data_IF_107796430919
#
_entry.id   IF_107796430919
#
_cell.length_a   1.000
_cell.length_b   1.000
_cell.length_c   1.000
_cell.angle_alpha   90.00
_cell.angle_beta   90.00
_cell.angle_gamma   90.00
#
_symmetry.space_group_name_H-M   'P 1'
#
loop_
_entity.id
_entity.type
_entity.pdbx_description
1 polymer ?
#
# COMPACT_ATOMS: atom_id res chain seq x y z
N UNK A 1 -72.76 6.93 -21.09
CA UNK A 1 -71.46 7.90 -20.43
C UNK A 1 -71.01 7.15 -19.01
N UNK A 2 -69.99 5.93 -19.88
CA UNK A 2 -70.27 4.95 -18.22
C UNK A 2 -68.64 5.05 -17.90
N UNK A 3 -68.71 5.62 -16.34
CA UNK A 3 -67.82 6.08 -15.21
C UNK A 3 -67.31 4.64 -14.70
N UNK A 4 -66.21 4.10 -15.34
CA UNK A 4 -65.72 3.14 -14.42
C UNK A 4 -65.18 3.78 -12.67
N UNK A 5 -65.73 3.43 -11.97
CA UNK A 5 -65.27 3.81 -10.56
C UNK A 5 -64.11 2.27 -9.73
N UNK A 6 -62.91 2.18 -10.48
CA UNK A 6 -61.81 1.48 -10.25
C UNK A 6 -61.42 1.64 -8.77
N UNK A 7 -61.88 0.66 -7.25
CA UNK A 7 -61.69 1.06 -6.63
C UNK A 7 -60.41 -0.13 -6.24
N UNK A 8 -58.98 1.21 -6.33
CA UNK A 8 -57.72 0.36 -5.73
C UNK A 8 -57.48 -0.24 -4.41
N UNK A 9 -56.95 -1.33 -4.67
CA UNK A 9 -56.73 -1.82 -3.05
C UNK A 9 -55.60 -1.21 -2.19
N UNK A 10 -55.88 -0.79 -1.31
CA UNK A 10 -54.89 -0.55 -0.49
C UNK A 10 -53.31 -1.06 -0.94
N UNK A 11 -53.63 -2.52 -0.25
CA UNK A 11 -52.31 -3.53 -0.35
C UNK A 11 -51.72 -3.62 -2.03
N UNK A 12 -51.88 -2.89 -2.73
CA UNK A 12 -51.11 -3.13 -4.11
C UNK A 12 -50.36 -1.23 -4.14
N UNK A 13 -50.96 -0.58 -3.77
CA UNK A 13 -50.51 0.35 -3.71
C UNK A 13 -49.35 0.64 -2.14
N UNK A 14 -49.38 -0.41 -1.40
CA UNK A 14 -48.14 -0.41 0.11
C UNK A 14 -47.05 -1.08 -0.86
N UNK A 15 -47.42 -2.16 -2.04
CA UNK A 15 -46.35 -3.29 -2.48
C UNK A 15 -45.39 -2.74 -3.08
N UNK A 16 -46.19 -1.78 -3.96
CA UNK A 16 -45.53 -1.26 -4.93
C UNK A 16 -44.60 0.14 -4.21
N UNK A 17 -44.79 1.21 -3.18
CA UNK A 17 -44.02 1.82 -2.60
C UNK A 17 -42.67 1.15 -2.07
N UNK A 18 -43.06 0.05 -1.39
CA UNK A 18 -41.65 -1.29 -0.55
C UNK A 18 -40.93 -1.10 -1.94
N UNK A 19 -41.04 -2.09 -3.00
CA UNK A 19 -40.71 -1.96 -4.06
C UNK A 19 -39.78 -0.89 -4.98
N UNK A 20 -40.55 0.40 -4.85
CA UNK A 20 -39.81 1.33 -5.24
C UNK A 20 -38.59 1.99 -4.60
N UNK A 21 -39.01 2.01 -2.73
CA UNK A 21 -37.99 2.32 -2.08
C UNK A 21 -37.01 1.62 -2.12
N UNK A 22 -37.00 0.41 -2.42
CA UNK A 22 -35.89 -0.79 -2.29
C UNK A 22 -34.93 -0.74 -3.37
N UNK A 23 -35.60 -0.30 -4.65
CA UNK A 23 -35.25 0.02 -5.91
C UNK A 23 -34.71 1.50 -6.06
N UNK A 24 -34.79 2.09 -5.48
CA UNK A 24 -33.93 3.88 -4.88
C UNK A 24 -32.93 2.98 -3.97
N UNK A 25 -32.96 2.71 -2.62
CA UNK A 25 -32.02 2.49 -1.85
C UNK A 25 -30.73 1.74 -2.58
N UNK A 26 -31.19 0.37 -3.40
CA UNK A 26 -30.23 -0.13 -4.34
C UNK A 26 -29.53 0.40 -5.27
N UNK A 27 -29.66 2.07 -6.15
CA UNK A 27 -29.82 2.53 -7.06
C UNK A 27 -28.55 3.38 -6.33
N UNK A 28 -29.21 3.61 -4.88
CA UNK A 28 -27.98 5.12 -4.13
C UNK A 28 -27.08 3.78 -3.61
N UNK A 29 -26.94 2.71 -3.20
CA UNK A 29 -25.78 1.88 -2.96
C UNK A 29 -25.06 1.78 -3.92
N UNK A 30 -25.38 1.61 -5.01
CA UNK A 30 -24.56 1.24 -6.49
C UNK A 30 -24.00 2.49 -6.58
N UNK A 31 -24.66 3.67 -6.72
CA UNK A 31 -24.26 5.19 -7.09
C UNK A 31 -23.00 5.26 -5.84
N UNK A 32 -23.20 5.00 -4.51
CA UNK A 32 -22.65 5.04 -3.36
C UNK A 32 -21.38 3.92 -3.52
N UNK A 33 -21.12 2.72 -4.37
CA UNK A 33 -20.48 2.43 -4.84
C UNK A 33 -19.27 2.70 -5.81
N UNK A 34 -20.40 3.26 -7.21
CA UNK A 34 -19.48 3.82 -8.02
C UNK A 34 -19.01 4.88 -8.25
N UNK A 35 -19.13 5.82 -7.23
CA UNK A 35 -18.76 7.14 -6.63
C UNK A 35 -17.41 6.80 -5.89
N UNK A 36 -17.62 5.99 -5.18
CA UNK A 36 -16.59 5.60 -3.90
C UNK A 36 -15.04 5.22 -4.54
N UNK A 37 -15.50 4.84 -5.44
CA UNK A 37 -14.19 4.68 -6.57
C UNK A 37 -13.26 5.98 -6.88
N UNK A 38 -13.67 7.26 -6.76
CA UNK A 38 -13.37 8.24 -7.31
C UNK A 38 -12.66 9.91 -6.16
N UNK A 39 -12.32 8.72 -5.10
CA UNK A 39 -11.71 9.55 -4.07
C UNK A 39 -10.44 9.41 -3.78
N UNK A 40 -9.56 8.86 -4.74
CA UNK A 40 -8.01 9.13 -4.16
C UNK A 40 -7.93 10.58 -3.81
N UNK A 41 -8.26 10.63 -2.88
CA UNK A 41 -7.79 11.71 -2.04
C UNK A 41 -6.07 11.23 -1.46
N UNK A 42 -5.26 12.15 -1.38
CA UNK A 42 -3.83 11.72 -1.76
C UNK A 42 -3.90 11.79 -0.03
N UNK A 43 -3.52 10.81 0.32
CA UNK A 43 -3.01 10.50 1.89
C UNK A 43 -2.51 9.15 1.18
N UNK A 44 -1.09 9.18 1.21
CA UNK A 44 0.03 7.43 1.28
C UNK A 44 0.03 6.94 2.69
N UNK A 45 -0.31 8.26 3.93
CA UNK A 45 -0.60 7.08 5.40
C UNK A 45 -1.60 6.27 5.39
N UNK A 46 -1.79 5.13 4.63
CA UNK A 46 -2.60 4.21 5.43
C UNK A 46 -2.52 3.62 6.64
N UNK A 47 -3.63 3.92 7.88
CA UNK A 47 -3.49 3.29 8.82
C UNK A 47 -4.47 2.76 9.50
N UNK A 48 -4.20 1.24 10.33
CA UNK A 48 -5.30 0.25 10.46
C UNK A 48 -4.65 -0.97 9.73
N UNK A 49 -3.03 -1.07 9.08
CA UNK A 49 -2.30 -2.20 8.77
C UNK A 49 -2.08 -2.94 9.88
N UNK A 50 -3.14 -3.82 10.23
CA UNK A 50 -2.69 -4.60 11.50
C UNK A 50 -2.05 -6.19 11.10
N UNK A 51 -2.30 -6.89 10.49
CA UNK A 51 -2.38 -7.88 10.21
C UNK A 51 -2.04 -8.37 8.85
N UNK A 52 -1.77 -9.68 8.62
CA UNK A 52 -1.13 -10.00 6.97
C UNK A 52 -1.96 -9.54 5.54
N UNK A 53 -3.17 -9.94 6.36
CA UNK A 53 -4.55 -9.95 5.29
C UNK A 53 -5.03 -8.78 5.04
N UNK A 54 -4.42 -7.81 5.87
CA UNK A 54 -4.81 -6.23 5.49
C UNK A 54 -3.22 -5.28 4.64
N UNK A 55 -2.18 -6.06 5.10
CA UNK A 55 -1.42 -5.85 3.94
C UNK A 55 -1.46 -6.10 2.60
N UNK A 56 -1.88 -7.61 2.12
CA UNK A 56 -2.23 -8.17 1.30
C UNK A 56 -3.43 -7.25 0.42
N UNK A 57 -4.67 -6.97 0.93
CA UNK A 57 -6.17 -6.07 0.67
C UNK A 57 -5.43 -4.70 0.41
N UNK A 58 -4.23 -4.08 1.45
CA UNK A 58 -3.70 -2.76 0.50
C UNK A 58 -3.34 -2.59 -0.62
N UNK A 59 -2.24 -3.79 -0.85
CA UNK A 59 -1.75 -3.92 -2.54
C UNK A 59 -2.41 -4.27 -3.42
N UNK A 60 -3.62 -4.89 -2.80
CA UNK A 60 -4.90 -5.63 -4.16
C UNK A 60 -5.37 -4.20 -4.30
N UNK A 61 -5.86 -3.46 -3.13
CA UNK A 61 -6.63 -2.14 -3.52
C UNK A 61 -5.73 -1.10 -4.72
N UNK A 62 -4.74 -1.54 -4.30
CA UNK A 62 -3.87 -1.11 -5.46
C UNK A 62 -4.21 -1.46 -6.92
N UNK A 63 -4.15 -2.85 -6.96
CA UNK A 63 -4.59 -3.53 -7.70
C UNK A 63 -3.34 -4.67 -8.09
N UNK A 64 -2.67 -4.43 -7.26
CA UNK A 64 -1.48 -6.01 -7.71
C UNK A 64 -1.81 -7.14 -6.93
N UNK A 65 -1.40 -7.97 -7.69
CA UNK A 65 -1.75 -9.46 -7.42
C UNK A 65 -0.46 -9.58 -6.76
N UNK A 66 -0.55 -10.41 -5.49
CA UNK A 66 0.48 -10.72 -4.67
C UNK A 66 0.34 -11.99 -4.00
N UNK A 67 1.33 -12.65 -3.45
CA UNK A 67 1.76 -13.34 -2.60
C UNK A 67 0.53 -13.46 -1.56
N UNK A 68 0.37 -14.52 -0.81
CA UNK A 68 -0.75 -14.72 0.50
C UNK A 68 0.24 -14.24 1.99
N UNK A 69 1.48 -14.64 2.02
CA UNK A 69 2.65 -14.58 2.60
C UNK A 69 3.74 -13.47 2.04
N UNK A 70 3.90 -12.62 3.33
CA UNK A 70 5.35 -12.08 2.91
C UNK A 70 6.52 -13.08 2.55
N UNK A 71 7.36 -12.91 1.66
CA UNK A 71 8.41 -13.60 1.28
C UNK A 71 9.69 -13.61 2.45
N UNK A 72 9.60 -12.08 2.61
CA UNK A 72 10.50 -11.15 4.08
C UNK A 72 10.41 -10.50 4.72
N UNK A 73 10.30 -10.35 6.09
CA UNK A 73 9.96 -9.69 7.02
C UNK A 73 10.90 -9.32 7.65
N UNK A 74 11.61 -8.17 7.80
CA UNK A 74 12.58 -7.45 8.31
C UNK A 74 11.97 -6.40 9.09
N UNK A 75 13.01 -5.88 10.20
CA UNK A 75 12.49 -4.96 11.17
C UNK A 75 13.93 -3.78 10.86
N UNK A 76 13.75 -2.35 10.70
CA UNK A 76 15.00 -1.65 10.19
C UNK A 76 14.48 -0.09 10.58
N UNK A 77 15.98 0.15 11.00
CA UNK A 77 15.60 1.10 11.88
C UNK A 77 15.99 2.43 10.66
N UNK A 78 15.31 3.70 10.53
CA UNK A 78 15.08 4.74 9.82
C UNK A 78 16.73 5.39 10.63
N UNK A 79 17.82 5.94 10.03
CA UNK A 79 18.57 6.72 10.22
C UNK A 79 18.13 8.19 10.64
N UNK A 80 18.75 8.50 11.81
CA UNK A 80 18.39 9.94 12.01
C UNK A 80 19.12 11.37 11.19
N UNK A 81 19.32 10.80 10.12
CA UNK A 81 20.12 11.76 9.38
C UNK A 81 20.03 10.72 8.21
N UNK A 82 19.53 11.49 7.04
CA UNK A 82 19.52 11.31 5.38
C UNK A 82 20.63 11.70 4.62
N UNK A 83 21.40 10.81 3.95
CA UNK A 83 22.48 11.64 3.41
C UNK A 83 21.77 11.81 1.62
N UNK A 84 23.12 12.29 1.40
CA UNK A 84 22.80 12.96 -0.38
C UNK A 84 22.20 11.15 -1.35
N UNK A 85 22.56 9.82 -0.65
CA UNK A 85 22.67 8.60 -0.99
C UNK A 85 20.82 8.23 -0.77
N UNK A 86 20.25 9.06 -0.03
CA UNK A 86 18.90 9.02 0.42
C UNK A 86 18.32 9.89 0.08
N UNK A 87 18.58 10.62 -0.96
CA UNK A 87 17.48 11.83 -1.59
C UNK A 87 16.25 10.92 -2.79
N UNK A 88 17.44 10.30 -3.70
CA UNK A 88 16.37 9.66 -4.30
C UNK A 88 14.86 8.30 -4.12
N UNK A 89 15.76 8.05 -2.67
CA UNK A 89 14.32 6.87 -1.84
C UNK A 89 13.86 7.68 -1.14
N UNK A 90 14.09 8.93 -0.62
CA UNK A 90 13.16 9.89 0.20
C UNK A 90 12.07 10.97 -0.78
N UNK A 91 12.54 10.93 -2.12
CA UNK A 91 11.60 11.64 -3.54
C UNK A 91 10.58 10.51 -3.99
N UNK A 92 11.32 9.69 -3.98
CA UNK A 92 10.31 7.90 -4.81
C UNK A 92 8.95 8.39 -3.70
N UNK A 93 9.24 8.13 -2.01
CA UNK A 93 8.34 8.04 -1.36
C UNK A 93 7.51 9.24 -1.08
N UNK A 94 7.99 10.62 -1.30
CA UNK A 94 7.38 11.83 -0.82
C UNK A 94 6.47 12.01 -2.26
N UNK A 95 6.69 11.26 -3.36
CA UNK A 95 5.84 11.38 -4.60
C UNK A 95 4.82 10.47 -4.69
N UNK A 96 5.01 9.27 -4.14
CA UNK A 96 4.13 8.84 -3.07
C UNK A 96 2.66 8.97 -2.44
N UNK A 97 3.37 10.10 -1.53
CA UNK A 97 2.74 11.24 -0.68
C UNK A 97 3.02 10.72 0.91
N UNK A 98 4.37 9.55 0.71
CA UNK A 98 4.92 9.22 1.81
C UNK A 98 5.78 10.11 2.49
N UNK A 99 5.84 10.91 3.67
CA UNK A 99 7.45 11.72 4.64
C UNK A 99 7.71 10.76 5.37
N UNK A 100 9.08 9.96 4.77
CA UNK A 100 9.80 9.30 5.93
C UNK A 100 10.87 10.03 6.46
N UNK A 101 10.76 11.38 6.37
CA UNK A 101 11.66 12.32 7.33
C UNK A 101 11.14 12.45 9.08
N UNK A 102 9.38 12.23 8.81
CA UNK A 102 9.07 12.15 10.14
C UNK A 102 9.44 10.82 11.16
N UNK A 103 10.28 10.14 10.58
CA UNK A 103 9.85 8.33 11.18
C UNK A 103 11.83 8.87 11.29
N UNK A 104 12.66 9.10 11.16
CA UNK A 104 14.12 9.11 11.69
C UNK A 104 13.94 8.91 13.02
N UNK A 105 15.07 7.88 13.42
CA UNK A 105 15.36 7.27 14.42
C UNK A 105 14.08 6.41 14.55
N UNK A 106 13.66 5.79 13.96
CA UNK A 106 12.16 5.24 14.38
C UNK A 106 12.31 3.44 13.51
N UNK A 107 12.08 2.75 14.36
CA UNK A 107 11.98 1.08 13.74
C UNK A 107 10.85 1.11 13.12
N UNK A 108 10.48 0.81 12.24
CA UNK A 108 9.71 -0.12 10.92
C UNK A 108 9.74 -0.94 10.42
N UNK A 109 9.12 -2.24 10.47
CA UNK A 109 8.99 -3.11 9.49
C UNK A 109 8.68 -3.08 8.10
N UNK A 110 9.57 -3.64 7.45
CA UNK A 110 9.54 -4.13 5.89
C UNK A 110 9.25 -5.19 5.93
N UNK A 111 7.84 -5.72 5.30
CA UNK A 111 7.55 -6.75 4.62
C UNK A 111 7.36 -7.24 3.21
N UNK A 112 7.81 -7.62 2.38
CA UNK A 112 8.14 -8.10 1.06
C UNK A 112 7.22 -8.80 0.42
N UNK A 113 6.21 -8.75 -0.83
CA UNK A 113 5.55 -9.88 -0.99
C UNK A 113 6.14 -9.85 -2.48
N UNK A 114 5.82 -11.55 -2.84
CA UNK A 114 5.50 -11.90 -4.38
C UNK A 114 4.84 -11.00 -5.11
N UNK A 115 5.03 -10.32 -6.56
CA UNK A 115 3.95 -9.64 -7.35
C UNK A 115 3.90 -10.31 -8.40
N UNK A 116 2.61 -11.03 -9.22
CA UNK A 116 2.49 -11.85 -10.11
C UNK A 116 1.91 -11.62 -11.10
N UNK A 117 1.51 -9.92 -11.17
CA UNK A 117 0.21 -9.27 -12.05
C UNK A 117 1.69 -8.07 -12.50
N UNK A 118 2.26 -8.35 -12.82
CA UNK A 118 3.56 -6.53 -12.96
C UNK A 118 3.37 -6.98 -14.42
N UNK A 119 2.93 -5.24 -14.90
CA UNK A 119 2.42 -5.60 -16.84
C UNK A 119 3.83 -5.66 -17.28
N UNK A 120 4.78 -5.53 -16.93
CA UNK A 120 6.00 -6.04 -17.57
C UNK A 120 6.41 -7.54 -17.99
N UNK A 121 5.39 -8.13 -17.40
CA UNK A 121 5.01 -9.37 -17.63
C UNK A 121 6.85 -10.56 -17.03
N UNK A 122 7.69 -9.68 -16.27
CA UNK A 122 8.24 -10.04 -15.65
C UNK A 122 8.23 -10.82 -14.34
N UNK A 123 9.32 -11.85 -14.02
CA UNK A 123 9.06 -13.37 -12.98
C UNK A 123 9.70 -12.39 -11.97
N UNK A 124 9.33 -12.40 -10.59
CA UNK A 124 10.28 -12.55 -9.24
C UNK A 124 10.39 -11.00 -8.93
N UNK A 125 8.57 -9.88 -9.68
CA UNK A 125 8.68 -8.98 -9.08
C UNK A 125 8.15 -8.90 -7.55
N UNK A 126 8.52 -8.21 -6.91
CA UNK A 126 8.35 -7.78 -5.05
C UNK A 126 7.97 -6.43 -4.82
N UNK A 127 6.90 -6.80 -3.97
CA UNK A 127 6.45 -5.32 -3.32
C UNK A 127 6.42 -5.29 -2.05
N UNK A 128 7.32 -4.04 -1.62
CA UNK A 128 7.87 -3.68 -0.10
C UNK A 128 7.13 -2.87 0.27
N UNK A 129 6.40 -3.04 1.61
CA UNK A 129 5.87 -2.21 2.33
C UNK A 129 6.46 -1.89 3.88
N UNK A 130 6.61 -0.49 3.89
CA UNK A 130 7.10 -0.37 5.16
C UNK A 130 5.98 0.09 6.12
N UNK A 131 5.83 -0.28 6.92
CA UNK A 131 5.06 -0.03 8.38
C UNK A 131 5.63 0.13 9.37
N UNK A 132 4.81 1.05 10.29
CA UNK A 132 5.08 1.98 11.60
C UNK A 132 4.13 1.67 12.79
N UNK A 133 3.83 1.37 13.46
CA UNK A 133 2.78 1.21 14.56
C UNK A 133 1.18 1.08 13.47
N UNK A 134 1.55 0.26 12.76
CA UNK A 134 0.01 -0.05 11.99
C UNK A 134 -0.37 0.79 11.25
N UNK A 135 0.44 1.44 10.34
CA UNK A 135 0.53 2.78 9.70
C UNK A 135 1.84 2.40 8.44
N UNK A 136 1.16 2.45 6.92
CA UNK A 136 1.82 2.34 6.20
C UNK A 136 2.96 3.58 5.73
N UNK A 137 3.99 3.67 5.99
CA UNK A 137 4.76 5.25 6.26
C UNK A 137 5.95 4.72 4.93
N UNK A 138 5.70 3.88 3.77
CA UNK A 138 6.45 3.87 2.83
C UNK A 138 5.99 2.11 2.05
N UNK A 139 6.62 1.90 0.33
CA UNK A 139 6.76 1.15 0.02
C UNK A 139 6.51 1.73 -1.38
N UNK A 140 7.20 0.45 -2.32
CA UNK A 140 7.81 0.45 -3.36
C UNK A 140 7.30 -1.06 -3.76
N UNK A 141 7.68 -1.20 -5.36
CA UNK A 141 7.55 -2.29 -6.50
C UNK A 141 9.12 -2.20 -6.66
N UNK A 142 10.11 -3.12 -6.62
CA UNK A 142 11.15 -3.83 -7.15
C UNK A 142 11.41 -5.00 -8.01
N UNK A 143 12.09 -5.28 -8.85
CA UNK A 143 12.44 -6.84 -9.18
C UNK A 143 13.07 -7.30 -8.66
N UNK A 144 13.44 -8.37 -8.40
CA UNK A 144 14.22 -9.14 -7.67
C UNK A 144 15.48 -9.25 -8.12
N UNK A 145 15.84 -8.84 -9.29
CA UNK A 145 17.00 -8.78 -10.01
C UNK A 145 17.73 -7.38 -9.92
N UNK A 146 16.77 -6.65 -9.17
CA UNK A 146 17.21 -4.86 -8.71
C UNK A 146 16.84 -4.35 -10.09
N UNK A 147 16.69 -4.68 -11.55
CA UNK A 147 16.44 -4.02 -12.57
C UNK A 147 15.87 -2.65 -12.73
N UNK A 148 14.82 -2.77 -11.98
CA UNK A 148 13.72 -1.33 -11.65
C UNK A 148 13.25 -1.52 -10.26
N UNK A 149 13.30 -0.02 -9.58
CA UNK A 149 12.51 0.22 -8.63
C UNK A 149 11.10 1.25 -8.48
N UNK A 150 10.08 1.15 -8.36
CA UNK A 150 9.41 1.99 -8.82
C UNK A 150 8.29 2.37 -7.42
N UNK A 151 7.45 3.43 -7.37
CA UNK A 151 6.24 3.37 -6.61
C UNK A 151 5.43 2.21 -6.56
N UNK A 152 4.54 1.91 -5.22
CA UNK A 152 3.20 1.13 -5.11
C UNK A 152 2.02 2.10 -6.01
N UNK A 153 2.13 2.13 -6.53
CA UNK A 153 0.92 2.90 -8.20
C UNK A 153 1.33 2.21 -9.20
N UNK A 154 0.30 1.22 -9.76
CA UNK A 154 0.77 0.77 -11.06
C UNK A 154 1.38 1.37 -12.35
N UNK A 155 2.70 1.05 -12.94
CA UNK A 155 2.81 1.74 -13.95
C UNK A 155 1.81 1.60 -15.16
N UNK A 156 1.16 2.73 -15.39
CA UNK A 156 0.46 2.56 -16.40
C UNK A 156 1.36 1.60 -18.03
N UNK A 157 1.14 1.35 -18.55
CA UNK A 157 1.97 0.34 -19.31
C UNK A 157 1.52 0.95 -20.26
N UNK A 158 2.97 2.55 -20.71
CA UNK A 158 3.01 3.21 -21.24
C UNK A 158 4.80 2.34 -22.04
N UNK A 159 4.96 2.15 -23.13
CA UNK A 159 5.75 1.70 -23.70
C UNK A 159 6.84 2.56 -23.60
N UNK A 160 7.21 4.07 -23.18
CA UNK A 160 7.78 4.77 -23.68
C UNK A 160 8.54 5.28 -22.27
N UNK A 161 9.82 5.48 -22.64
CA UNK A 161 11.09 5.52 -21.40
C UNK A 161 11.22 4.86 -20.76
N UNK A 162 12.50 3.92 -21.33
CA UNK A 162 13.34 3.39 -20.84
C UNK A 162 14.06 4.28 -20.99
N UNK A 163 14.24 5.20 -20.10
CA UNK A 163 15.77 6.08 -19.56
C UNK A 163 15.69 6.74 -18.00
N UNK A 164 15.55 5.94 -17.28
CA UNK A 164 16.27 6.47 -15.45
C UNK A 164 17.31 5.31 -15.09
N UNK A 165 18.54 5.45 -14.95
CA UNK A 165 19.57 5.43 -14.48
C UNK A 165 19.26 4.01 -13.04
N UNK A 166 20.75 3.19 -13.03
CA UNK A 166 20.45 2.12 -11.96
C UNK A 166 20.59 2.83 -10.77
N UNK A 167 19.43 3.49 -10.48
CA UNK A 167 19.29 4.00 -8.62
C UNK A 167 19.26 2.84 -7.68
N UNK A 168 20.46 2.51 -7.57
CA UNK A 168 21.05 1.94 -6.14
C UNK A 168 20.46 2.33 -4.91
N UNK A 169 19.85 1.13 -4.60
CA UNK A 169 18.69 1.01 -3.61
C UNK A 169 19.86 1.08 -2.24
N UNK A 170 20.03 2.22 -1.82
CA UNK A 170 20.40 1.83 -1.01
C UNK A 170 20.17 0.91 0.50
N UNK A 171 21.12 -0.06 0.29
CA UNK A 171 20.83 -1.63 1.66
C UNK A 171 20.98 -0.71 2.75
N UNK A 172 20.07 -1.05 3.70
CA UNK A 172 19.70 -0.25 4.61
C UNK A 172 20.35 -1.39 5.59
N UNK A 173 22.06 -0.81 5.81
CA UNK A 173 23.03 -1.27 6.86
C UNK A 173 22.06 -1.93 8.35
N UNK A 174 21.97 -3.49 7.90
CA UNK A 174 21.42 -4.36 8.98
C UNK A 174 22.58 -3.70 10.55
N UNK A 175 21.69 -3.15 11.07
CA UNK A 175 22.89 -2.49 12.36
C UNK A 175 22.68 -3.86 13.33
N UNK A 176 23.68 -4.64 13.31
CA UNK A 176 23.97 -5.37 14.82
C UNK A 176 24.15 -4.45 15.50
N UNK A 177 23.49 -4.59 17.07
CA UNK A 177 23.93 -4.21 18.11
C UNK A 177 25.45 -4.72 18.71
N UNK A 178 26.14 -3.80 18.98
CA UNK A 178 27.88 -3.81 19.97
C UNK A 178 26.87 -3.38 21.44
N UNK A 179 27.72 -4.36 21.84
CA UNK A 179 27.94 -3.94 23.46
C UNK A 179 29.55 -3.56 23.75
N UNK A 180 29.13 -2.06 23.96
CA UNK A 180 30.55 -1.99 24.81
C UNK A 180 30.49 -2.70 26.30
N UNK A 181 31.64 -2.76 26.89
CA UNK A 181 32.21 -3.22 28.42
C UNK A 181 33.27 -4.23 28.29
N UNK A 182 34.38 -3.52 28.02
CA UNK A 182 35.21 -2.79 29.60
C UNK A 182 36.26 -4.12 30.13
N UNK A 183 37.33 -3.12 29.83
CA UNK A 183 38.59 -3.68 30.42
C UNK A 183 38.66 -3.92 31.89
N UNK A 184 39.56 -4.76 32.43
CA UNK A 184 41.02 -4.76 32.80
C UNK A 184 42.07 -5.90 32.57
N UNK A 185 42.97 -5.26 32.22
CA UNK A 185 44.29 -5.53 32.82
C UNK A 185 44.25 -6.09 34.32
N UNK A 186 45.14 -7.54 33.83
CA UNK A 186 46.16 -7.89 35.02
C UNK A 186 47.11 -9.44 34.44
N UNK A 187 47.75 -9.73 35.42
CA UNK A 187 48.67 -10.73 34.68
C UNK A 187 49.73 -11.54 34.78
N UNK A 188 50.87 -12.51 34.40
CA UNK A 188 51.79 -13.20 34.82
C UNK A 188 51.54 -14.83 34.68
N UNK A 189 52.32 -15.56 33.94
CA UNK A 189 53.16 -16.17 34.41
C UNK A 189 54.25 -16.86 33.03
#
# INVERSE_FOLDING_TARGET
MFILTAKVPKKRLLAGAITTLCCCLAVILALALTLGQRAVTTMAEVSGIRDNDDRVAYLTGLGWQVSSQPISTEELLIPETFDESYTSYLALQTEQGFDLTQYCGKRVKRYVYQVTNHPSGEQGVQAALLIYRNRVVGGQVQSASGSFVHGLSMPQSSPALQSGTPSASPALPSASPAPASGQPASPTA
#
